data_IF_166845438387
#
_entry.id   IF_166845438387
#
_cell.length_a   1.000
_cell.length_b   1.000
_cell.length_c   1.000
_cell.angle_alpha   90.00
_cell.angle_beta   90.00
_cell.angle_gamma   90.00
#
_symmetry.space_group_name_H-M   'P 1'
#
loop_
_entity.id
_entity.type
_entity.pdbx_description
1 polymer ?
#
# COMPACT_ATOMS: atom_id res chain seq x y z
N UNK A 1 32.70 -6.80 -0.90
CA UNK A 1 31.70 -6.73 0.17
C UNK A 1 30.76 -5.99 0.48
N UNK A 2 29.57 -6.21 0.02
CA UNK A 2 28.26 -4.85 0.32
C UNK A 2 28.13 -4.96 1.48
N UNK A 3 27.23 -4.10 2.05
CA UNK A 3 26.65 -3.18 3.51
C UNK A 3 25.57 -4.52 3.38
N UNK A 4 25.89 -5.21 4.70
CA UNK A 4 24.70 -6.02 5.41
C UNK A 4 23.19 -4.98 5.30
N UNK A 5 22.40 -6.46 5.11
CA UNK A 5 21.04 -5.47 5.70
C UNK A 5 20.32 -4.72 7.17
N UNK A 6 20.18 -4.19 7.52
CA UNK A 6 19.67 -3.98 8.66
C UNK A 6 18.24 -4.66 9.18
N UNK A 7 18.33 -5.36 9.61
CA UNK A 7 17.00 -6.23 10.08
C UNK A 7 16.51 -5.58 11.42
N UNK A 8 16.81 -4.03 11.74
CA UNK A 8 15.95 -3.63 12.60
C UNK A 8 14.91 -2.33 11.84
N UNK A 9 15.78 -1.97 10.33
CA UNK A 9 14.12 -1.38 9.72
C UNK A 9 13.39 -2.03 9.65
N UNK A 10 12.20 -1.91 9.83
CA UNK A 10 11.01 -2.42 9.22
C UNK A 10 10.83 -2.57 8.14
N UNK A 11 11.07 -2.07 6.95
CA UNK A 11 11.18 -1.70 5.69
C UNK A 11 12.23 -2.89 4.90
N UNK A 12 12.80 -2.95 5.05
CA UNK A 12 14.15 -3.97 5.12
C UNK A 12 13.26 -5.03 5.67
N UNK A 13 13.13 -5.01 7.09
CA UNK A 13 12.48 -6.89 7.34
C UNK A 13 11.18 -6.67 6.58
N UNK A 14 10.37 -6.21 6.41
CA UNK A 14 9.11 -6.79 4.80
C UNK A 14 9.79 -7.10 3.96
N UNK A 15 10.93 -6.36 3.67
CA UNK A 15 10.79 -6.93 2.01
C UNK A 15 11.77 -8.08 1.88
N UNK A 16 12.83 -8.23 3.70
CA UNK A 16 13.36 -9.47 3.27
C UNK A 16 11.98 -10.96 3.52
N UNK A 17 11.05 -10.25 4.58
CA UNK A 17 9.87 -11.48 4.11
C UNK A 17 9.33 -11.45 2.96
N UNK A 18 9.16 -10.69 2.11
CA UNK A 18 8.66 -10.65 0.68
C UNK A 18 9.70 -11.88 -0.08
N UNK A 19 10.74 -11.66 -0.12
CA UNK A 19 12.40 -12.22 -0.43
C UNK A 19 12.06 -13.97 -0.35
N UNK A 20 12.00 -13.91 1.07
CA UNK A 20 11.37 -15.28 1.57
C UNK A 20 10.49 -16.34 1.16
N UNK A 21 9.15 -15.56 1.03
CA UNK A 21 8.35 -16.07 0.29
C UNK A 21 8.29 -16.27 -1.12
N UNK A 22 9.40 -15.49 -1.92
CA UNK A 22 9.66 -15.80 -3.22
C UNK A 22 10.43 -16.73 -3.56
N UNK A 23 11.26 -17.66 -2.19
CA UNK A 23 12.10 -18.76 -2.91
C UNK A 23 12.52 -19.20 -1.58
N UNK A 24 12.24 -21.07 -1.98
CA UNK A 24 13.18 -21.70 -0.77
C UNK A 24 14.55 -21.96 -0.82
N UNK A 25 15.46 -21.60 -1.08
CA UNK A 25 16.82 -21.20 -1.00
C UNK A 25 17.54 -20.00 0.17
N UNK A 26 17.49 -20.90 1.28
CA UNK A 26 17.86 -20.20 2.52
C UNK A 26 19.25 -19.50 2.08
N UNK A 27 20.26 -20.25 1.36
CA UNK A 27 21.88 -19.63 0.78
C UNK A 27 21.73 -18.84 0.01
N UNK A 28 20.81 -18.58 -1.05
CA UNK A 28 20.51 -17.43 -1.95
C UNK A 28 20.06 -15.86 -1.01
N UNK A 29 19.33 -16.47 0.21
CA UNK A 29 18.40 -15.12 0.54
C UNK A 29 19.62 -14.60 1.71
N UNK A 30 20.42 -15.60 2.34
CA UNK A 30 21.48 -15.16 2.98
C UNK A 30 22.71 -14.37 2.59
N UNK A 31 22.93 -14.66 1.05
CA UNK A 31 23.71 -14.25 0.65
C UNK A 31 23.10 -12.40 0.08
N UNK A 32 21.77 -12.33 0.04
CA UNK A 32 20.81 -11.27 -0.15
C UNK A 32 20.95 -10.20 0.89
N UNK A 33 21.28 -10.58 2.43
CA UNK A 33 21.04 -10.31 3.61
C UNK A 33 22.20 -9.94 3.98
N UNK A 34 23.73 -10.35 3.17
CA UNK A 34 25.06 -10.18 3.41
C UNK A 34 25.39 -8.71 2.39
N UNK A 35 24.46 -8.51 1.33
CA UNK A 35 24.57 -7.82 0.33
C UNK A 35 26.22 -8.33 -0.63
N UNK A 36 26.36 -9.73 -0.20
CA UNK A 36 27.86 -10.14 -0.61
C UNK A 36 27.44 -11.74 -1.35
N UNK A 37 28.22 -12.10 -3.09
CA UNK A 37 27.56 -13.30 -3.32
C UNK A 37 28.22 -14.50 -2.29
N UNK A 38 29.70 -13.87 -2.17
CA UNK A 38 31.01 -14.50 -1.31
C UNK A 38 30.49 -14.74 0.19
N UNK A 39 29.46 -14.12 0.81
CA UNK A 39 28.85 -14.62 2.07
C UNK A 39 29.11 -15.53 3.09
N UNK A 40 28.98 -17.07 1.68
CA UNK A 40 29.55 -18.34 2.21
C UNK A 40 31.21 -18.18 2.72
N UNK A 41 31.87 -18.20 2.41
CA UNK A 41 33.46 -17.64 3.12
C UNK A 41 33.48 -17.22 3.87
N UNK A 42 32.54 -16.26 4.12
CA UNK A 42 32.88 -15.10 5.58
C UNK A 42 32.59 -15.80 7.42
N UNK A 43 33.43 -15.12 7.77
CA UNK A 43 33.22 -15.47 9.17
C UNK A 43 31.78 -15.56 9.67
N UNK A 44 30.47 -14.61 9.60
CA UNK A 44 29.41 -14.45 9.08
C UNK A 44 28.43 -15.06 8.84
N UNK A 45 28.59 -15.96 8.08
CA UNK A 45 27.73 -16.84 7.04
C UNK A 45 26.54 -17.74 7.99
N UNK A 46 27.47 -17.89 9.25
CA UNK A 46 26.02 -19.34 9.89
C UNK A 46 24.77 -18.05 10.72
N UNK A 47 25.48 -16.93 10.86
CA UNK A 47 24.23 -16.05 11.08
C UNK A 47 23.46 -15.14 10.18
N UNK A 48 23.92 -14.98 8.75
CA UNK A 48 23.13 -15.22 7.84
C UNK A 48 22.08 -16.30 7.47
N UNK A 49 22.78 -17.57 7.47
CA UNK A 49 22.13 -18.60 6.70
C UNK A 49 20.85 -18.57 8.31
N UNK A 50 21.34 -18.35 9.70
CA UNK A 50 19.97 -18.54 10.34
C UNK A 50 18.61 -17.72 10.04
N UNK A 51 19.36 -16.62 9.82
CA UNK A 51 17.94 -15.30 10.15
C UNK A 51 17.37 -15.48 8.33
N UNK A 52 18.19 -16.16 7.49
CA UNK A 52 17.53 -16.71 6.06
C UNK A 52 16.29 -17.93 6.55
N UNK A 53 16.97 -19.12 7.59
CA UNK A 53 15.86 -20.12 7.95
C UNK A 53 14.83 -19.63 8.61
N UNK A 54 15.15 -18.39 9.52
CA UNK A 54 14.14 -17.77 10.41
C UNK A 54 13.04 -16.97 9.22
N UNK A 55 13.13 -16.44 8.30
CA UNK A 55 12.70 -15.88 7.73
C UNK A 55 11.79 -16.52 6.67
N UNK A 56 11.82 -17.75 6.06
CA UNK A 56 11.46 -19.09 5.44
C UNK A 56 10.61 -19.40 6.32
N UNK A 57 10.76 -19.63 7.63
CA UNK A 57 9.68 -19.97 8.15
C UNK A 57 8.42 -18.98 8.74
N UNK A 58 8.77 -17.37 8.97
CA UNK A 58 7.81 -16.34 8.99
C UNK A 58 7.04 -16.21 7.92
N UNK A 59 8.18 -16.46 6.84
CA UNK A 59 7.18 -15.63 5.16
C UNK A 59 5.63 -16.15 5.14
N UNK A 60 4.71 -15.23 4.54
CA UNK A 60 3.27 -15.10 4.17
C UNK A 60 3.70 -16.07 3.11
N UNK A 61 2.50 -16.80 3.53
CA UNK A 61 2.21 -18.20 2.22
C UNK A 61 0.59 -18.10 1.88
N UNK A 62 0.61 -18.07 -0.01
CA UNK A 62 -0.98 -18.47 -0.29
C UNK A 62 -1.59 -19.27 0.13
N UNK A 63 -1.03 -20.45 -0.09
CA UNK A 63 -1.47 -21.77 0.29
C UNK A 63 -2.44 -21.69 2.00
N UNK A 64 -1.57 -21.24 2.83
CA UNK A 64 -2.39 -21.11 4.13
C UNK A 64 -3.06 -19.38 4.43
N UNK A 65 -3.73 -19.01 3.16
CA UNK A 65 -3.96 -17.26 3.56
C UNK A 65 -3.54 -16.60 3.70
N UNK A 66 -2.32 -16.33 3.48
CA UNK A 66 -0.63 -15.54 3.84
C UNK A 66 -0.71 -15.79 5.54
N UNK A 67 -1.32 -16.50 6.23
CA UNK A 67 -0.94 -16.79 7.75
C UNK A 67 0.60 -17.52 7.86
N UNK A 68 1.27 -17.05 8.61
CA UNK A 68 2.38 -17.63 8.91
C UNK A 68 2.57 -19.04 9.13
N UNK A 69 3.30 -20.04 8.98
CA UNK A 69 3.55 -21.28 9.23
C UNK A 69 4.42 -21.16 10.75
N UNK A 70 3.68 -21.62 11.76
CA UNK A 70 4.38 -21.83 13.14
C UNK A 70 5.47 -23.03 13.26
N UNK A 71 6.33 -22.61 12.23
CA UNK A 71 7.48 -23.64 12.48
C UNK A 71 8.36 -23.94 13.57
N UNK A 72 8.74 -25.02 14.25
CA UNK A 72 9.93 -24.94 15.44
C UNK A 72 10.69 -24.05 15.09
N UNK A 73 10.73 -23.13 16.00
CA UNK A 73 12.54 -22.41 16.19
C UNK A 73 13.46 -22.92 16.04
N UNK A 74 14.29 -23.03 14.87
CA UNK A 74 15.85 -23.71 15.27
C UNK A 74 16.24 -22.71 15.93
N UNK A 75 17.35 -23.13 17.30
CA UNK A 75 18.11 -22.34 18.15
C UNK A 75 18.79 -21.89 17.39
N UNK A 76 19.12 -20.03 17.87
CA UNK A 76 19.99 -19.56 17.60
C UNK A 76 21.53 -20.22 17.69
N UNK A 77 22.51 -20.02 16.71
CA UNK A 77 23.50 -20.42 16.33
C UNK A 77 24.44 -19.97 17.71
N UNK A 78 25.03 -20.89 18.78
CA UNK A 78 26.09 -20.13 19.57
C UNK A 78 27.05 -19.42 19.52
N UNK A 79 27.09 -18.08 19.79
CA UNK A 79 28.72 -17.13 19.46
C UNK A 79 29.78 -17.92 20.90
N UNK A 80 30.49 -18.47 20.06
CA UNK A 80 31.81 -18.40 21.04
C UNK A 80 32.24 -17.60 21.41
N UNK A 81 33.34 -17.38 22.43
CA UNK A 81 33.69 -15.96 23.21
C UNK A 81 34.76 -15.86 22.00
N UNK A 82 35.71 -16.35 21.24
CA UNK A 82 36.51 -16.39 20.13
C UNK A 82 36.02 -15.94 18.98
N UNK A 83 34.87 -16.42 18.46
CA UNK A 83 34.23 -15.83 17.41
C UNK A 83 33.92 -14.51 16.88
N UNK A 84 33.55 -14.77 15.60
CA UNK A 84 34.06 -12.79 15.16
C UNK A 84 32.31 -12.47 15.80
N UNK A 85 32.37 -11.45 16.37
CA UNK A 85 31.00 -10.64 16.98
C UNK A 85 30.07 -9.99 15.54
N UNK A 86 28.61 -11.07 15.59
CA UNK A 86 27.64 -11.18 14.66
C UNK A 86 27.01 -9.81 14.28
N UNK A 87 27.53 -8.48 14.65
CA UNK A 87 27.57 -7.26 14.44
C UNK A 87 28.47 -6.81 13.48
N UNK A 88 28.73 -7.09 12.39
CA UNK A 88 29.64 -6.57 11.68
C UNK A 88 30.86 -5.87 11.66
N UNK A 89 31.12 -6.10 12.94
CA UNK A 89 32.39 -5.21 13.74
C UNK A 89 33.73 -5.39 13.30
N UNK A 90 33.53 -7.05 13.14
CA UNK A 90 35.64 -7.42 12.41
C UNK A 90 36.05 -7.80 14.05
N UNK A 91 35.57 -7.66 14.94
CA UNK A 91 36.59 -7.71 16.58
C UNK A 91 35.73 -9.24 16.52
N UNK A 92 36.20 -9.94 17.61
CA UNK A 92 36.18 -11.41 18.15
C UNK A 92 35.00 -10.70 19.23
N UNK A 93 33.92 -11.82 19.56
CA UNK A 93 32.89 -11.31 20.15
C UNK A 93 33.42 -11.14 21.64
N UNK A 94 34.41 -11.64 22.19
CA UNK A 94 34.74 -10.44 23.68
C UNK A 94 35.39 -9.57 23.37
N UNK A 95 35.77 -9.16 22.68
CA UNK A 95 35.95 -7.69 21.95
C UNK A 95 35.16 -6.65 21.94
N UNK A 96 33.91 -7.04 21.64
CA UNK A 96 32.70 -6.08 21.07
C UNK A 96 31.70 -6.54 22.10
N UNK A 97 30.93 -8.00 22.14
CA UNK A 97 29.20 -7.50 22.75
C UNK A 97 29.39 -9.01 23.96
N UNK A 98 30.56 -9.61 24.41
CA UNK A 98 30.43 -10.97 25.39
C UNK A 98 29.46 -9.88 26.77
N UNK A 99 30.25 -8.54 26.93
CA UNK A 99 29.66 -7.71 27.98
C UNK A 99 28.72 -6.71 27.35
N UNK A 100 28.22 -7.05 26.86
CA UNK A 100 26.61 -6.36 26.13
C UNK A 100 25.81 -6.95 25.55
N UNK A 101 25.70 -8.24 26.11
CA UNK A 101 24.64 -9.00 25.23
C UNK A 101 23.21 -8.18 25.21
N UNK A 102 22.99 -7.13 25.77
CA UNK A 102 21.57 -6.12 25.83
C UNK A 102 21.72 -5.40 24.61
N UNK A 103 22.96 -5.15 24.21
CA UNK A 103 23.02 -3.85 22.81
C UNK A 103 23.34 -4.73 21.45
N UNK A 104 23.46 -5.87 21.57
CA UNK A 104 23.52 -6.29 20.20
C UNK A 104 22.13 -6.70 19.75
N UNK A 105 21.78 -5.55 18.97
CA UNK A 105 20.29 -5.53 18.35
C UNK A 105 20.41 -6.31 16.80
N UNK A 106 20.83 -7.61 17.18
CA UNK A 106 20.90 -8.50 15.87
C UNK A 106 19.34 -9.57 16.20
N UNK A 107 18.38 -8.59 16.76
CA UNK A 107 17.29 -9.67 17.23
C UNK A 107 16.25 -10.07 16.23
N UNK A 108 16.73 -10.49 15.85
CA UNK A 108 15.37 -11.44 14.19
C UNK A 108 13.81 -11.92 15.36
N UNK A 109 13.17 -10.79 15.61
CA UNK A 109 12.02 -11.17 16.72
C UNK A 109 10.79 -11.35 15.82
N UNK A 110 9.50 -12.05 16.17
CA UNK A 110 8.67 -11.99 14.85
C UNK A 110 8.04 -10.79 14.43
N UNK A 111 7.74 -10.62 13.34
CA UNK A 111 7.20 -9.21 12.92
C UNK A 111 6.60 -8.77 13.02
N UNK A 112 6.14 -7.63 13.84
CA UNK A 112 5.07 -6.77 13.66
C UNK A 112 3.76 -6.99 12.40
N UNK A 113 2.47 -6.69 13.36
CA UNK A 113 1.67 -7.35 11.59
C UNK A 113 1.75 -6.27 10.89
N UNK A 114 1.91 -4.74 11.15
CA UNK A 114 2.34 -4.00 10.54
C UNK A 114 3.42 -4.40 9.09
N UNK A 115 4.80 -4.75 9.99
CA UNK A 115 5.61 -5.44 8.67
C UNK A 115 5.07 -6.99 7.76
N UNK A 116 4.16 -7.40 8.18
CA UNK A 116 3.55 -8.47 7.44
C UNK A 116 2.52 -7.77 6.79
N UNK A 117 1.83 -7.09 6.73
CA UNK A 117 0.67 -6.57 6.15
C UNK A 117 1.75 -5.81 5.04
N UNK A 118 2.38 -5.39 4.93
CA UNK A 118 3.66 -4.84 4.04
C UNK A 118 3.92 -5.79 3.30
N UNK A 119 4.70 -6.71 3.83
CA UNK A 119 5.30 -8.32 3.01
C UNK A 119 4.61 -8.77 1.91
N UNK A 120 3.08 -9.13 2.87
CA UNK A 120 2.26 -9.74 2.12
C UNK A 120 1.30 -8.73 1.34
N UNK A 121 1.08 -7.98 1.31
CA UNK A 121 0.44 -6.83 0.34
C UNK A 121 1.25 -7.02 -0.91
N UNK A 122 2.98 -6.70 -0.65
CA UNK A 122 3.80 -7.14 -1.86
C UNK A 122 4.35 -8.31 -2.89
N UNK A 123 4.16 -9.11 -1.93
CA UNK A 123 3.69 -10.92 -2.61
C UNK A 123 2.12 -10.75 -3.19
N UNK A 124 1.21 -10.09 -2.53
CA UNK A 124 0.19 -10.41 -3.39
C UNK A 124 -0.13 -9.79 -4.88
N UNK A 125 0.55 -8.80 -5.03
CA UNK A 125 0.63 -7.84 -5.87
C UNK A 125 1.75 -8.72 -7.22
N UNK A 126 2.60 -9.72 -6.59
CA UNK A 126 3.57 -10.43 -7.53
C UNK A 126 3.12 -11.18 -7.82
N UNK A 127 2.11 -11.98 -7.30
CA UNK A 127 1.88 -13.45 -7.32
C UNK A 127 0.75 -13.65 -8.77
N UNK A 128 0.87 -14.62 -9.46
CA UNK A 128 0.34 -14.73 -10.88
C UNK A 128 -1.21 -14.81 -10.03
N UNK A 129 -2.40 -14.56 -10.76
CA UNK A 129 -3.74 -14.63 -10.36
C UNK A 129 -3.94 -16.24 -9.88
N UNK A 130 -3.26 -16.78 -10.89
CA UNK A 130 -3.82 -18.46 -10.55
C UNK A 130 -3.05 -18.83 -9.63
N UNK A 131 -2.19 -18.42 -8.84
CA UNK A 131 -2.07 -18.63 -7.57
C UNK A 131 -2.68 -18.01 -7.08
N UNK A 132 -3.23 -16.90 -6.39
CA UNK A 132 -4.19 -15.85 -5.73
C UNK A 132 -5.49 -17.37 -5.99
N UNK A 133 -5.96 -17.20 -6.94
CA UNK A 133 -7.33 -18.45 -7.15
C UNK A 133 -7.47 -19.60 -6.07
N UNK A 134 -5.94 -20.10 -5.66
CA UNK A 134 -5.99 -21.53 -5.01
C UNK A 134 -6.03 -20.70 -3.28
N UNK A 135 -5.96 -19.72 -3.04
CA UNK A 135 -5.77 -19.18 -1.55
C UNK A 135 -7.02 -19.45 -0.79
N UNK A 136 -6.87 -20.01 0.63
CA UNK A 136 -7.77 -20.33 1.08
C UNK A 136 -8.55 -19.34 1.87
N UNK A 137 -10.34 -18.42 1.39
CA UNK A 137 -10.49 -17.41 1.46
C UNK A 137 -11.19 -17.04 2.74
N UNK A 138 -11.38 -18.49 3.62
CA UNK A 138 -11.99 -18.38 4.50
C UNK A 138 -10.75 -18.22 5.92
N UNK A 139 -9.79 -18.28 5.29
CA UNK A 139 -8.33 -18.27 6.60
C UNK A 139 -7.43 -16.69 5.85
N UNK A 140 -7.86 -16.27 4.89
CA UNK A 140 -7.46 -14.86 4.22
C UNK A 140 -8.23 -13.55 5.66
N UNK A 141 -7.74 -12.56 5.85
CA UNK A 141 -7.69 -11.51 6.63
C UNK A 141 -8.53 -10.39 5.65
N UNK A 142 -8.98 -9.61 6.42
CA UNK A 142 -9.85 -8.78 5.01
C UNK A 142 -9.02 -8.31 3.96
N UNK A 143 -7.77 -7.65 4.66
CA UNK A 143 -6.74 -6.88 4.47
C UNK A 143 -6.51 -7.66 3.06
N UNK A 144 -5.78 -9.35 3.15
CA UNK A 144 -5.69 -10.21 2.30
C UNK A 144 -6.74 -10.11 0.90
N UNK A 145 -7.99 -10.32 1.55
CA UNK A 145 -9.01 -10.24 0.36
C UNK A 145 -8.99 -9.26 -0.56
N UNK A 146 -8.60 -7.76 0.08
CA UNK A 146 -8.74 -6.52 -0.33
C UNK A 146 -7.73 -6.41 -1.59
N UNK A 147 -6.62 -6.64 -0.76
CA UNK A 147 -5.37 -6.87 -2.02
C UNK A 147 -5.35 -7.84 -3.11
N UNK A 148 -5.51 -8.59 -2.91
CA UNK A 148 -6.25 -9.56 -4.09
C UNK A 148 -7.25 -9.39 -5.21
N UNK A 149 -8.38 -8.40 -4.23
CA UNK A 149 -9.26 -8.08 -5.09
C UNK A 149 -8.92 -6.73 -5.92
N UNK A 150 -7.64 -5.91 -5.85
CA UNK A 150 -7.17 -5.06 -6.10
C UNK A 150 -6.26 -5.56 -7.22
N UNK A 151 -5.22 -6.87 -7.06
CA UNK A 151 -4.98 -7.59 -7.90
C UNK A 151 -5.84 -8.06 -9.38
N UNK A 152 -6.16 -8.67 -8.99
CA UNK A 152 -8.02 -9.50 -9.60
C UNK A 152 -8.54 -7.84 -10.58
N UNK A 153 -8.77 -6.72 -10.44
CA UNK A 153 -9.18 -5.59 -11.15
C UNK A 153 -7.61 -5.09 -12.45
N UNK A 154 -6.86 -4.99 -11.83
CA UNK A 154 -5.32 -4.51 -12.43
C UNK A 154 -5.52 -6.30 -13.46
N UNK A 155 -5.40 -6.90 -13.15
CA UNK A 155 -6.03 -7.89 -14.30
C UNK A 155 -7.11 -8.01 -15.09
N UNK A 156 -7.72 -7.01 -14.91
CA UNK A 156 -9.04 -7.08 -15.39
C UNK A 156 -10.05 -8.22 -15.55
N UNK A 157 -10.19 -8.78 -14.11
CA UNK A 157 -11.01 -9.80 -13.43
C UNK A 157 -11.86 -8.82 -12.80
N UNK A 158 -12.70 -8.42 -13.35
CA UNK A 158 -13.72 -7.12 -12.35
C UNK A 158 -14.75 -8.16 -11.93
N UNK A 159 -15.06 -9.09 -12.51
CA UNK A 159 -16.54 -9.69 -11.16
C UNK A 159 -15.97 -10.43 -9.76
N UNK A 160 -14.32 -11.14 -10.50
CA UNK A 160 -13.69 -11.47 -9.16
C UNK A 160 -13.74 -10.51 -8.02
N UNK A 161 -12.63 -9.05 -8.87
CA UNK A 161 -12.44 -8.36 -7.78
C UNK A 161 -13.55 -8.03 -7.29
N UNK A 162 -15.07 -7.50 -7.65
CA UNK A 162 -16.29 -6.69 -7.32
C UNK A 162 -16.43 -7.92 -6.32
N UNK A 163 -16.59 -9.45 -6.66
CA UNK A 163 -17.06 -9.96 -5.95
C UNK A 163 -16.64 -10.24 -4.16
N UNK A 164 -14.78 -9.98 -4.35
CA UNK A 164 -13.88 -10.32 -3.37
C UNK A 164 -14.63 -8.46 -2.85
N UNK A 165 -14.42 -8.09 -2.95
CA UNK A 165 -14.38 -6.97 -2.30
C UNK A 165 -15.81 -6.35 -1.72
N UNK A 166 -16.89 -6.78 -2.53
CA UNK A 166 -18.26 -6.75 -1.73
C UNK A 166 -18.05 -7.84 -0.48
N UNK A 167 -17.76 -8.79 -0.91
CA UNK A 167 -17.64 -9.62 0.87
C UNK A 167 -16.68 -9.18 1.91
N UNK A 168 -15.98 -8.05 2.01
CA UNK A 168 -15.21 -7.52 2.77
C UNK A 168 -16.12 -6.55 3.39
N UNK A 169 -16.83 -5.58 2.38
CA UNK A 169 -17.49 -4.45 2.66
C UNK A 169 -19.03 -4.76 3.50
N UNK A 170 -19.20 -6.12 3.40
CA UNK A 170 -20.35 -6.79 3.67
C UNK A 170 -20.11 -6.96 5.52
N UNK A 171 -19.16 -7.32 5.42
CA UNK A 171 -18.47 -7.93 6.61
C UNK A 171 -18.85 -7.23 8.19
N UNK A 172 -17.74 -7.26 8.88
CA UNK A 172 -17.59 -6.43 10.11
C UNK A 172 -16.77 -5.11 10.16
N UNK A 173 -16.37 -4.83 9.16
CA UNK A 173 -15.36 -4.07 9.00
C UNK A 173 -13.90 -3.73 10.16
N UNK A 174 -13.76 -4.56 10.86
CA UNK A 174 -12.90 -4.54 11.92
C UNK A 174 -11.21 -4.32 11.76
N UNK A 175 -10.60 -5.04 10.33
CA UNK A 175 -9.13 -4.66 10.51
C UNK A 175 -8.39 -3.72 10.18
N UNK A 176 -7.84 -3.17 11.07
CA UNK A 176 -7.00 -1.87 11.30
C UNK A 176 -6.36 -1.11 10.39
N UNK A 177 -5.59 -2.52 9.35
CA UNK A 177 -5.11 -1.85 8.39
C UNK A 177 -5.86 -1.73 7.00
N UNK A 178 -7.20 -1.44 6.83
CA UNK A 178 -7.79 -0.72 5.95
C UNK A 178 -8.71 0.33 6.26
N UNK A 179 -8.23 1.36 5.05
CA UNK A 179 -8.61 2.25 5.20
C UNK A 179 -10.28 1.96 4.43
N UNK A 180 -11.28 1.94 4.82
CA UNK A 180 -12.66 1.72 4.70
C UNK A 180 -13.02 2.92 3.79
N UNK A 181 -12.68 4.30 4.06
CA UNK A 181 -13.36 5.08 2.88
C UNK A 181 -12.90 5.00 1.61
N UNK A 182 -11.00 4.55 1.35
CA UNK A 182 -10.91 4.43 0.02
C UNK A 182 -11.73 3.18 -0.61
N UNK A 183 -11.88 2.02 0.04
CA UNK A 183 -12.42 0.74 -0.28
C UNK A 183 -13.77 0.79 -0.25
N UNK A 184 -14.65 1.76 0.15
CA UNK A 184 -15.60 2.02 -0.43
C UNK A 184 -15.81 2.58 -1.72
N UNK A 185 -15.21 3.59 -1.81
CA UNK A 185 -15.19 4.37 -3.08
C UNK A 185 -14.71 3.23 -4.19
N UNK A 186 -13.51 2.74 -4.13
CA UNK A 186 -13.15 1.64 -4.44
C UNK A 186 -14.39 1.21 -5.43
N UNK A 187 -14.62 0.40 -4.68
CA UNK A 187 -16.23 -0.43 -4.75
C UNK A 187 -16.85 -0.20 -5.54
N UNK A 188 -17.55 1.13 -5.67
CA UNK A 188 -18.60 2.02 -6.62
C UNK A 188 -17.66 2.47 -8.08
N UNK A 189 -16.27 2.69 -7.73
CA UNK A 189 -15.93 2.68 -9.11
C UNK A 189 -15.60 1.71 -10.32
N UNK A 190 -15.20 0.54 -10.01
CA UNK A 190 -15.44 -0.82 -10.26
C UNK A 190 -16.96 -1.54 -10.75
N UNK A 191 -17.93 -1.24 -9.88
CA UNK A 191 -19.35 -1.22 -10.23
C UNK A 191 -19.51 -0.42 -11.96
N UNK A 192 -18.76 0.76 -11.68
CA UNK A 192 -18.88 1.40 -13.12
C UNK A 192 -17.86 0.88 -14.09
N UNK A 193 -16.86 0.72 -13.96
CA UNK A 193 -15.92 -0.34 -14.68
C UNK A 193 -16.87 -1.64 -15.25
N UNK A 194 -17.71 -1.99 -14.21
CA UNK A 194 -18.45 -3.38 -15.11
C UNK A 194 -19.61 -2.77 -15.82
N UNK A 195 -20.08 -1.43 -15.60
CA UNK A 195 -21.39 -1.70 -16.74
C UNK A 195 -22.13 -1.55 -15.61
N UNK A 196 -21.96 -1.25 -14.24
CA UNK A 196 -23.15 -1.66 -12.81
C UNK A 196 -23.58 -0.51 -11.96
N UNK A 197 -23.44 0.75 -12.76
CA UNK A 197 -23.26 2.33 -11.95
C UNK A 197 -24.78 2.23 -11.03
N UNK A 198 -25.93 1.27 -11.49
CA UNK A 198 -26.71 1.41 -10.43
C UNK A 198 -26.78 0.38 -9.49
N UNK A 199 -25.61 -0.05 -10.04
CA UNK A 199 -25.48 -1.30 -8.42
C UNK A 199 -24.50 -0.02 -7.03
N UNK A 200 -23.47 0.46 -7.81
CA UNK A 200 -22.95 1.45 -7.51
C UNK A 200 -23.54 2.41 -6.77
N UNK A 201 -24.41 3.34 -7.26
CA UNK A 201 -25.36 3.99 -6.91
C UNK A 201 -26.06 3.34 -5.58
N UNK A 202 -26.81 2.60 -5.36
CA UNK A 202 -27.54 1.86 -4.73
C UNK A 202 -26.46 1.68 -3.26
N UNK A 203 -25.85 0.91 -3.73
CA UNK A 203 -24.33 0.84 -2.62
C UNK A 203 -24.15 2.32 -1.82
N UNK A 204 -23.76 2.92 -2.35
CA UNK A 204 -22.80 4.27 -1.81
C UNK A 204 -24.41 5.14 -1.15
N UNK A 205 -25.93 5.04 -1.39
CA UNK A 205 -26.81 5.79 -1.13
C UNK A 205 -27.19 4.83 0.29
N UNK A 206 -27.41 3.56 0.28
CA UNK A 206 -27.22 2.45 1.70
C UNK A 206 -26.08 3.04 2.28
N UNK A 207 -24.82 3.05 2.15
CA UNK A 207 -23.60 3.23 3.18
C UNK A 207 -23.53 4.64 3.75
N UNK A 208 -24.62 5.67 2.62
CA UNK A 208 -25.01 7.07 3.06
C UNK A 208 -26.42 6.97 4.74
N UNK A 209 -26.90 6.27 4.42
CA UNK A 209 -27.85 6.19 5.26
C UNK A 209 -27.57 5.39 6.78
N UNK A 210 -26.53 4.41 6.36
CA UNK A 210 -26.08 3.48 7.57
C UNK A 210 -24.54 3.17 7.24
N UNK A 211 -24.13 4.68 7.97
CA UNK A 211 -22.21 4.59 7.69
C UNK A 211 -22.05 3.43 8.57
N UNK A 212 -20.41 2.60 7.84
CA UNK A 212 -20.11 2.07 9.00
C UNK A 212 -18.44 2.08 8.61
N UNK A 213 -18.13 2.47 9.68
CA UNK A 213 -16.24 3.15 9.57
C UNK A 213 -15.81 4.12 8.88
N UNK A 214 -17.12 4.93 8.64
CA UNK A 214 -16.88 6.77 7.27
C UNK A 214 -17.65 7.64 8.32
N UNK A 215 -17.57 8.46 8.04
CA UNK A 215 -19.27 9.92 8.21
C UNK A 215 -19.84 9.61 7.21
N UNK A 216 -21.11 10.23 7.47
CA UNK A 216 -22.33 10.64 6.15
C UNK A 216 -21.74 11.30 5.18
N UNK A 217 -20.49 12.59 5.95
CA UNK A 217 -19.96 13.88 4.96
C UNK A 217 -18.96 12.86 4.07
N UNK A 218 -18.11 11.71 4.31
CA UNK A 218 -17.46 11.16 3.76
C UNK A 218 -17.75 10.02 2.41
N UNK A 219 -19.26 9.62 2.65
CA UNK A 219 -20.14 9.19 2.08
C UNK A 219 -20.40 9.95 0.95
N UNK A 220 -20.69 11.17 1.43
CA UNK A 220 -21.51 12.13 0.35
C UNK A 220 -20.43 12.22 -0.97
N UNK A 221 -19.38 12.59 -0.07
CA UNK A 221 -17.94 12.85 -0.99
C UNK A 221 -17.65 11.89 -2.43
N UNK A 222 -17.98 10.81 -1.69
CA UNK A 222 -18.35 9.41 -2.63
C UNK A 222 -19.42 9.69 -3.87
N UNK A 223 -20.33 10.09 -3.42
CA UNK A 223 -21.56 10.12 -4.38
C UNK A 223 -21.27 11.31 -5.50
N UNK A 224 -20.81 12.50 -4.27
CA UNK A 224 -20.34 13.24 -5.20
C UNK A 224 -19.36 13.44 -6.51
N UNK A 225 -18.28 13.13 -6.11
CA UNK A 225 -17.44 12.11 -7.03
C UNK A 225 -17.96 11.24 -8.41
N UNK A 226 -18.55 10.03 -7.39
CA UNK A 226 -19.81 8.95 -7.95
C UNK A 226 -20.58 10.07 -9.60
N UNK A 227 -20.92 10.36 -8.88
CA UNK A 227 -21.89 11.43 -10.27
C UNK A 227 -21.52 12.47 -11.06
N UNK A 228 -20.29 13.46 -11.01
CA UNK A 228 -19.48 14.08 -11.41
C UNK A 228 -18.87 13.04 -12.52
N UNK A 229 -18.02 11.92 -12.33
CA UNK A 229 -17.81 11.09 -13.18
C UNK A 229 -19.03 10.35 -14.26
N UNK A 230 -19.90 10.69 -13.81
CA UNK A 230 -21.35 10.07 -15.01
C UNK A 230 -21.89 11.36 -15.59
N UNK A 231 -21.14 12.21 -15.40
CA UNK A 231 -21.38 14.19 -15.81
C UNK A 231 -23.40 14.25 -15.34
N UNK A 232 -23.68 13.75 -13.94
CA UNK A 232 -25.01 13.75 -13.96
C UNK A 232 -24.57 14.99 -12.77
N UNK A 233 -25.09 16.35 -13.41
CA UNK A 233 -24.25 17.93 -12.33
C UNK A 233 -25.41 17.63 -11.30
N UNK A 234 -27.16 17.73 -11.14
CA UNK A 234 -27.93 17.89 -10.23
C UNK A 234 -27.59 16.89 -9.65
N UNK A 235 -27.50 16.08 -9.31
CA UNK A 235 -27.32 15.20 -7.82
C UNK A 235 -25.79 15.31 -7.47
N UNK A 236 -24.90 15.17 -8.57
CA UNK A 236 -22.91 15.67 -8.08
C UNK A 236 -23.19 16.88 -7.40
N UNK A 237 -23.97 18.26 -7.72
CA UNK A 237 -24.47 19.28 -6.63
C UNK A 237 -24.58 19.21 -5.12
N UNK A 238 -26.09 18.56 -5.70
CA UNK A 238 -26.67 17.71 -4.16
C UNK A 238 -25.65 17.43 -3.00
N UNK A 239 -24.57 16.30 -3.79
CA UNK A 239 -23.97 15.41 -2.96
C UNK A 239 -22.62 16.18 -2.66
N UNK A 240 -22.16 17.38 -3.12
CA UNK A 240 -20.65 18.17 -2.98
C UNK A 240 -21.23 18.96 -2.07
N UNK A 241 -22.67 19.92 -1.76
CA UNK A 241 -23.46 20.49 -1.26
C UNK A 241 -23.68 19.57 0.46
N UNK A 242 -24.08 18.73 0.17
CA UNK A 242 -24.39 17.62 1.57
C UNK A 242 -22.72 17.38 2.36
N UNK A 243 -21.76 17.16 1.26
CA UNK A 243 -20.42 16.58 2.07
C UNK A 243 -19.92 18.26 2.24
N UNK A 244 -19.98 19.40 1.86
CA UNK A 244 -19.55 21.05 2.30
C UNK A 244 -20.61 20.77 3.87
N UNK A 245 -21.79 20.87 3.60
CA UNK A 245 -22.71 20.71 5.03
C UNK A 245 -21.81 19.97 6.44
N UNK A 246 -20.89 18.92 5.72
CA UNK A 246 -21.13 18.07 6.82
C UNK A 246 -19.69 18.00 7.63
N UNK A 247 -18.60 18.82 7.05
CA UNK A 247 -17.24 19.42 6.74
C UNK A 247 -17.15 19.97 6.26
N UNK A 248 -17.29 21.64 5.97
CA UNK A 248 -16.54 23.32 5.47
C UNK A 248 -15.69 22.95 5.08
N UNK A 249 -14.74 23.21 6.03
CA UNK A 249 -13.49 22.82 6.40
C UNK A 249 -12.38 21.85 5.43
N UNK A 250 -12.96 21.36 5.37
CA UNK A 250 -12.31 19.96 4.51
C UNK A 250 -12.09 20.29 3.40
N UNK A 251 -10.56 20.06 2.78
CA UNK A 251 -9.75 20.82 1.52
C UNK A 251 -10.69 20.51 0.17
N UNK A 252 -11.36 18.95 0.44
CA UNK A 252 -11.43 17.90 -0.96
C UNK A 252 -13.13 17.89 -1.22
N UNK A 253 -13.68 18.97 -0.43
CA UNK A 253 -15.18 19.24 -0.71
C UNK A 253 -14.94 20.20 -1.37
N UNK A 254 -13.91 21.22 -1.31
CA UNK A 254 -13.90 22.31 -2.66
C UNK A 254 -12.93 21.92 -3.50
N UNK A 255 -12.58 21.21 -3.53
CA UNK A 255 -11.91 20.59 -4.95
C UNK A 255 -12.87 19.80 -5.95
N UNK A 256 -13.85 18.87 -4.92
CA UNK A 256 -15.14 18.74 -5.39
C UNK A 256 -16.41 19.59 -6.48
N UNK A 257 -16.20 20.54 -5.48
CA UNK A 257 -17.41 21.56 -5.97
C UNK A 257 -16.51 22.45 -7.08
N UNK A 258 -14.88 22.47 -7.16
CA UNK A 258 -14.29 22.78 -8.29
C UNK A 258 -14.28 22.10 -9.95
N UNK A 259 -14.34 20.70 -9.27
CA UNK A 259 -14.99 19.37 -10.22
C UNK A 259 -15.75 19.94 -11.01
N UNK A 260 -16.54 19.87 -10.35
CA UNK A 260 -18.20 19.99 -10.79
C UNK A 260 -18.37 21.30 -11.66
N UNK A 261 -17.57 22.64 -11.09
CA UNK A 261 -17.89 23.95 -11.40
C UNK A 261 -17.10 23.77 -12.81
N UNK A 262 -16.41 23.25 -13.38
CA UNK A 262 -15.34 22.80 -14.09
C UNK A 262 -15.61 22.49 -15.39
N UNK A 263 -16.47 21.15 -14.87
CA UNK A 263 -17.42 20.31 -15.89
C UNK A 263 -18.49 20.99 -16.32
N UNK A 264 -19.25 22.11 -15.71
CA UNK A 264 -20.25 22.63 -16.49
C UNK A 264 -19.63 24.35 -17.05
N UNK A 265 -18.31 23.99 -17.38
CA UNK A 265 -17.65 25.07 -17.85
C UNK A 265 -17.67 27.06 -17.13
N UNK A 266 -18.11 27.10 -15.37
CA UNK A 266 -18.19 27.79 -14.68
C UNK A 266 -16.52 27.88 -14.20
N UNK A 267 -15.55 28.17 -15.55
CA UNK A 267 -13.80 28.48 -15.03
C UNK A 267 -13.80 29.39 -13.93
N UNK A 268 -14.58 30.01 -13.88
CA UNK A 268 -14.17 31.32 -12.66
C UNK A 268 -14.88 30.81 -11.31
N UNK A 269 -15.48 30.09 -11.64
CA UNK A 269 -16.06 29.83 -9.98
C UNK A 269 -15.39 28.50 -9.71
N UNK A 270 -14.86 27.92 -10.57
CA UNK A 270 -14.08 26.71 -10.49
C UNK A 270 -12.73 27.11 -10.28
N UNK A 271 -12.34 27.77 -10.27
CA UNK A 271 -11.29 28.24 -9.74
C UNK A 271 -11.34 28.94 -8.23
N UNK A 272 -12.37 29.95 -8.38
CA UNK A 272 -11.95 30.03 -7.12
C UNK A 272 -12.54 29.00 -5.89
N UNK A 273 -13.15 27.95 -6.27
CA UNK A 273 -13.20 26.49 -5.24
C UNK A 273 -11.78 26.19 -4.96
N UNK A 274 -11.07 26.16 -6.09
CA UNK A 274 -9.82 25.13 -6.09
C UNK A 274 -8.95 26.12 -5.03
N UNK A 275 -9.12 27.89 -5.54
CA UNK A 275 -8.17 28.40 -4.60
C UNK A 275 -8.56 28.18 -2.91
N UNK A 276 -9.68 27.85 -2.44
CA UNK A 276 -9.94 27.83 -1.52
C UNK A 276 -9.68 26.63 -0.89
N UNK A 277 -9.91 25.31 -1.86
CA UNK A 277 -9.38 23.95 -1.41
C UNK A 277 -7.69 24.52 -0.98
N UNK A 278 -6.77 25.19 -1.84
CA UNK A 278 -5.53 25.38 -1.59
C UNK A 278 -5.43 26.14 -0.10
N UNK A 279 -6.09 26.80 -0.12
CA UNK A 279 -6.02 27.86 1.14
C UNK A 279 -6.18 26.88 2.84
N UNK A 280 -7.19 26.00 2.37
CA UNK A 280 -7.40 24.88 3.64
C UNK A 280 -6.42 24.25 3.71
N UNK A 281 -5.57 23.73 2.83
CA UNK A 281 -4.30 22.77 2.79
C UNK A 281 -2.91 23.63 3.44
N UNK A 282 -3.24 24.78 3.73
CA UNK A 282 -2.04 25.38 4.18
C UNK A 282 -1.82 24.94 5.46
N UNK A 283 -2.60 24.84 6.38
CA UNK A 283 -2.70 24.17 7.61
C UNK A 283 -1.95 22.27 8.03
N UNK A 284 -1.61 21.99 6.70
CA UNK A 284 -1.57 20.52 6.56
C UNK A 284 0.04 20.19 6.41
N UNK A 285 0.57 19.40 7.49
CA UNK A 285 1.62 18.63 6.95
C UNK A 285 1.97 18.49 4.96
N UNK A 286 3.03 18.82 4.60
CA UNK A 286 3.58 18.50 3.39
C UNK A 286 3.21 17.13 3.06
N UNK A 287 3.79 16.76 3.06
CA UNK A 287 3.45 15.14 3.44
C UNK A 287 1.96 14.38 2.89
N UNK A 288 1.28 14.95 3.94
CA UNK A 288 -0.36 15.01 4.15
C UNK A 288 -0.90 15.35 2.70
N UNK A 289 -0.44 16.63 2.02
CA UNK A 289 -1.52 17.50 1.42
C UNK A 289 -0.74 17.08 0.22
N UNK A 290 0.63 16.23 -0.17
CA UNK A 290 1.26 16.48 -1.31
C UNK A 290 0.48 16.11 -2.96
N UNK A 291 -0.12 15.17 -2.14
CA UNK A 291 -0.73 14.75 -3.55
C UNK A 291 -2.21 15.63 -3.85
N UNK A 292 -2.84 15.68 -2.90
CA UNK A 292 -4.07 16.74 -3.26
C UNK A 292 -3.51 18.01 -3.76
N UNK A 293 -2.79 18.52 -3.58
CA UNK A 293 -1.77 19.58 -4.11
C UNK A 293 -1.94 19.26 -5.39
N UNK A 294 -1.03 18.47 -5.86
CA UNK A 294 -0.66 18.04 -7.47
C UNK A 294 -1.87 17.99 -7.84
N UNK A 295 -2.96 17.40 -7.50
CA UNK A 295 -4.49 17.68 -8.43
C UNK A 295 -4.97 19.11 -8.10
N UNK A 296 -4.97 19.72 -7.08
CA UNK A 296 -6.06 20.91 -7.12
C UNK A 296 -4.84 22.30 -7.71
N UNK A 297 -3.78 21.97 -7.82
CA UNK A 297 -2.87 22.63 -8.59
C UNK A 297 -3.14 22.98 -10.44
N UNK A 298 -3.19 21.24 -10.68
CA UNK A 298 -3.52 21.13 -12.35
C UNK A 298 -4.57 21.50 -12.59
N UNK A 299 -5.59 20.92 -11.30
CA UNK A 299 -6.82 21.64 -11.99
C UNK A 299 -7.41 23.62 -11.78
N UNK A 300 -6.60 24.12 -10.63
CA UNK A 300 -7.02 25.66 -10.33
C UNK A 300 -5.73 26.13 -12.22
N UNK A 301 -4.93 25.22 -12.77
CA UNK A 301 -4.19 26.48 -14.06
C UNK A 301 -5.24 26.22 -14.75
N UNK A 302 -6.18 24.76 -15.18
CA UNK A 302 -6.62 24.38 -16.31
C UNK A 302 -7.77 25.60 -16.04
N UNK A 303 -8.16 25.73 -14.67
CA UNK A 303 -9.63 26.53 -14.95
C UNK A 303 -9.57 27.83 -14.80
N UNK A 304 -8.03 28.45 -14.77
CA UNK A 304 -7.83 29.64 -14.90
C UNK A 304 -7.31 30.16 -16.66
N UNK A 305 -7.44 29.01 -17.53
CA UNK A 305 -7.16 29.00 -18.69
C UNK A 305 -8.29 28.71 -19.54
N UNK A 306 -9.18 28.52 -19.05
CA UNK A 306 -10.41 27.91 -19.53
C UNK A 306 -10.13 26.52 -20.26
N UNK A 307 -9.21 25.67 -19.96
CA UNK A 307 -9.07 24.19 -20.53
C UNK A 307 -9.86 23.03 -19.51
N UNK A 308 -10.50 22.46 -20.05
CA UNK A 308 -11.13 20.79 -19.52
C UNK A 308 -9.86 20.19 -18.70
N UNK A 309 -10.90 19.54 -17.32
CA UNK A 309 -9.93 18.54 -16.84
C UNK A 309 -9.97 17.51 -18.22
N UNK A 310 -8.50 16.57 -17.54
CA UNK A 310 -8.64 16.26 -18.73
C UNK A 310 -9.23 14.34 -18.28
N UNK A 311 -10.06 13.83 -19.37
CA UNK A 311 -10.86 12.60 -19.47
C UNK A 311 -9.94 11.62 -19.46
N UNK A 312 -9.28 11.22 -18.51
CA UNK A 312 -8.17 9.95 -18.49
C UNK A 312 -8.24 8.97 -19.22
N UNK A 313 -8.34 9.11 -20.34
CA UNK A 313 -8.43 8.34 -21.69
C UNK A 313 -7.02 8.43 -22.30
N UNK A 314 -5.91 8.76 -21.27
CA UNK A 314 -4.43 7.96 -22.08
C UNK A 314 -4.13 6.64 -21.13
N UNK A 315 -3.85 5.74 -22.12
CA UNK A 315 -3.78 4.34 -21.53
C UNK A 315 -2.36 4.24 -20.89
N UNK A 316 -2.15 4.81 -19.60
CA UNK A 316 -1.26 4.83 -18.45
C UNK A 316 -1.31 3.17 -18.04
N UNK A 317 -1.10 2.15 -19.08
CA UNK A 317 0.05 1.37 -18.85
C UNK A 317 1.08 0.95 -17.72
N UNK A 318 1.03 0.77 -16.11
CA UNK A 318 1.31 0.59 -15.14
C UNK A 318 3.15 -0.58 -15.71
N UNK A 319 3.27 -0.03 -16.50
CA UNK A 319 4.66 -0.73 -16.85
C UNK A 319 5.81 0.27 -16.40
N UNK A 320 6.10 -0.01 -15.66
CA UNK A 320 6.61 0.78 -14.47
C UNK A 320 7.38 0.56 -12.89
N UNK A 321 7.40 -0.81 -12.63
CA UNK A 321 8.58 -0.99 -12.00
C UNK A 321 9.13 -0.36 -11.01
N UNK A 322 8.74 0.66 -9.84
CA UNK A 322 10.17 1.45 -9.22
C UNK A 322 10.99 0.67 -8.69
N UNK A 323 12.02 -0.18 -9.84
CA UNK A 323 13.32 -1.00 -9.36
C UNK A 323 13.85 -0.62 -10.56
N UNK A 324 14.95 0.54 -10.51
CA UNK A 324 16.19 0.86 -11.30
C UNK A 324 16.97 1.93 -11.23
N UNK A 325 17.13 2.26 -9.65
CA UNK A 325 17.98 3.06 -10.10
C UNK A 325 19.36 2.91 -10.00
N UNK A 326 20.16 2.03 -11.35
CA UNK A 326 21.04 1.82 -11.85
C UNK A 326 21.94 2.66 -12.23
N UNK A 327 22.68 3.20 -10.99
CA UNK A 327 24.06 3.57 -10.71
C UNK A 327 25.03 3.02 -11.84
N UNK A 328 25.71 3.81 -13.07
CA UNK A 328 26.71 3.09 -13.84
C UNK A 328 27.37 3.97 -14.90
N UNK A 329 28.31 4.65 -14.06
CA UNK A 329 29.59 4.69 -14.35
C UNK A 329 30.33 5.06 -15.04
N UNK A 330 31.34 6.78 -15.37
CA UNK A 330 31.94 6.82 -15.99
C UNK A 330 32.53 6.09 -17.57
N UNK A 331 32.90 7.37 -18.38
CA UNK A 331 33.99 7.38 -19.33
C UNK A 331 34.06 8.11 -20.36
N UNK A 332 35.70 9.13 -19.96
CA UNK A 332 36.27 9.61 -20.68
C UNK A 332 36.00 10.81 -21.62
N UNK A 333 36.40 12.01 -21.40
CA UNK A 333 37.70 12.51 -21.50
C UNK A 333 38.44 13.67 -20.90
#
# INVERSE_FOLDING_TARGET
MGTPKDLNNPDVYAEALYHAAMTDDAKALACWLADDPEAEAGPFWKWYLHFAERLLDMAPDPEHGFVVRDRRTSQPPRIGRNDICPCGSGKKYKQCHLNQEGNVAWKLGSPTPAIRAVATSRLIHDCPPQVLDRVPRGKASDMVLTEMAATYHGHGRLDEAITLLSGVLAGNREDPYLLWDYWIARHAEWLVDAEREKDGEKFLLDEYDQPRKVTRWQVAQKLAAFYIDLGDTENANIWVDTAMEGNPENPFNHYLKGMLLHYVESWDEAAAAYERAEQLMTGFREEEKRYMNELVTDSLARAKNHQPLDDGQEEATPTGNPAGAELGQDQAS
#
